data_IF_909514207272
#
_entry.id   IF_909514207272
#
_cell.length_a   1.000
_cell.length_b   1.000
_cell.length_c   1.000
_cell.angle_alpha   90.00
_cell.angle_beta   90.00
_cell.angle_gamma   90.00
#
_symmetry.space_group_name_H-M   'P 1'
#
loop_
_entity.id
_entity.type
_entity.pdbx_description
1 polymer ?
#
# COMPACT_ATOMS: atom_id res chain seq x y z
N UNK A 1 2.46 8.15 4.40
CA UNK A 1 2.26 7.52 5.57
C UNK A 1 0.96 6.65 4.48
N UNK A 2 -0.26 7.82 4.25
CA UNK A 2 -1.62 6.71 4.04
C UNK A 2 -1.41 5.64 2.97
N UNK A 3 -0.56 6.21 1.28
CA UNK A 3 -0.80 5.29 0.74
C UNK A 3 0.41 3.95 1.22
N UNK A 4 1.26 4.02 2.18
CA UNK A 4 2.66 3.00 2.21
C UNK A 4 1.40 1.91 3.34
N UNK A 5 0.54 2.71 3.90
CA UNK A 5 -0.32 1.81 4.83
C UNK A 5 -1.09 0.88 3.88
N UNK A 6 -1.98 1.53 2.91
CA UNK A 6 -2.67 0.46 1.73
C UNK A 6 -1.85 -0.54 1.20
N UNK A 7 -0.60 0.02 1.02
CA UNK A 7 0.27 -0.97 0.17
C UNK A 7 0.26 -2.34 1.07
N UNK A 8 0.54 -1.99 2.02
CA UNK A 8 0.95 -3.09 3.33
C UNK A 8 -0.33 -3.78 3.72
N UNK A 9 -0.88 -3.60 3.52
CA UNK A 9 -2.60 -3.85 3.82
C UNK A 9 -2.81 -5.29 2.63
N UNK A 10 -3.06 -4.45 1.52
CA UNK A 10 -3.28 -4.78 0.48
C UNK A 10 -1.86 -5.55 -0.09
N UNK A 11 -0.77 -6.16 0.02
CA UNK A 11 0.31 -7.14 -0.30
C UNK A 11 0.23 -8.20 1.07
N UNK A 12 -0.46 -8.03 2.49
CA UNK A 12 -0.61 -8.84 3.44
C UNK A 12 -1.74 -9.46 3.24
N UNK A 13 -3.07 -8.73 3.04
CA UNK A 13 -3.63 -9.06 2.90
C UNK A 13 -4.95 -9.22 4.53
N UNK A 14 -4.66 -8.61 5.63
CA UNK A 14 -4.49 -8.40 7.37
C UNK A 14 -5.47 -7.57 7.13
N UNK A 15 -6.34 -7.74 8.46
CA UNK A 15 -7.25 -6.32 8.84
C UNK A 15 -6.73 -4.99 9.19
N UNK A 16 -7.57 -4.09 9.40
CA UNK A 16 -7.00 -2.51 9.34
C UNK A 16 -6.06 -2.90 10.64
N UNK A 17 -6.99 -3.39 11.33
CA UNK A 17 -6.39 -3.30 12.92
C UNK A 17 -4.50 -3.82 13.13
N UNK A 18 -4.93 -4.94 12.10
CA UNK A 18 -3.47 -5.48 12.26
C UNK A 18 -2.57 -4.94 11.63
N UNK A 19 -2.93 -4.26 10.31
CA UNK A 19 -2.11 -3.78 9.37
C UNK A 19 -1.28 -2.73 10.20
N UNK A 20 -2.06 -1.83 11.46
CA UNK A 20 -1.26 -0.98 12.24
C UNK A 20 -0.20 -1.70 13.54
N UNK A 21 -0.78 -2.78 13.84
CA UNK A 21 -0.08 -3.50 14.44
C UNK A 21 1.46 -3.87 14.03
N UNK A 22 0.99 -4.44 12.91
CA UNK A 22 2.65 -4.57 12.06
C UNK A 22 3.27 -3.22 12.00
N UNK A 23 2.83 -2.35 11.66
CA UNK A 23 3.31 -1.02 11.22
C UNK A 23 4.06 -0.64 12.62
N UNK A 24 3.72 -0.90 13.73
CA UNK A 24 3.94 -0.82 15.16
C UNK A 24 5.22 -1.67 15.70
N UNK A 25 5.08 -3.17 14.99
CA UNK A 25 6.43 -3.53 15.46
C UNK A 25 7.35 -3.66 14.78
N UNK A 26 7.30 -3.24 13.40
CA UNK A 26 8.26 -3.23 12.10
C UNK A 26 8.89 -2.22 11.86
N UNK A 27 10.20 -1.71 11.91
CA UNK A 27 10.97 -0.67 12.24
C UNK A 27 10.84 -0.39 10.58
N UNK A 28 11.06 -1.25 9.52
CA UNK A 28 11.39 -1.72 8.16
C UNK A 28 10.05 -0.83 7.58
N UNK A 29 8.75 -1.11 8.28
CA UNK A 29 7.40 -0.63 7.86
C UNK A 29 7.44 1.11 8.36
N UNK A 30 7.68 0.91 9.35
CA UNK A 30 7.56 2.47 10.03
C UNK A 30 8.65 3.51 8.81
N UNK A 31 9.42 3.11 8.61
CA UNK A 31 10.11 4.12 7.34
C UNK A 31 9.72 4.16 6.70
N UNK A 32 9.09 3.08 5.93
CA UNK A 32 8.32 2.78 4.61
C UNK A 32 7.45 3.68 4.95
N UNK A 33 6.79 3.93 5.36
CA UNK A 33 4.92 4.92 5.48
C UNK A 33 5.74 6.10 5.66
N UNK A 34 7.03 6.83 5.71
CA UNK A 34 7.98 7.81 5.87
C UNK A 34 8.23 8.16 7.70
N UNK A 35 7.98 7.40 8.63
CA UNK A 35 8.36 8.01 9.79
C UNK A 35 10.42 7.75 9.96
N UNK A 36 10.83 9.03 10.36
CA UNK A 36 11.70 9.05 10.41
C UNK A 36 12.96 8.44 11.75
N UNK A 37 11.99 8.07 12.33
CA UNK A 37 12.76 6.89 13.50
C UNK A 37 11.82 5.87 14.01
N UNK A 38 11.94 4.52 14.97
CA UNK A 38 11.05 3.90 15.20
C UNK A 38 10.69 4.54 16.62
N UNK A 39 9.58 4.08 16.66
CA UNK A 39 8.87 3.92 18.06
C UNK A 39 7.60 2.71 18.53
N UNK A 40 8.05 2.70 19.56
CA UNK A 40 7.23 1.35 19.81
C UNK A 40 5.37 1.55 20.40
N UNK A 41 4.71 2.68 19.31
CA UNK A 41 3.44 3.01 19.44
C UNK A 41 2.72 2.86 18.28
N UNK A 42 1.36 2.80 18.15
CA UNK A 42 0.67 2.93 16.71
C UNK A 42 0.62 4.31 15.94
N UNK A 43 1.01 4.01 14.94
CA UNK A 43 1.69 5.25 14.21
C UNK A 43 -0.03 6.13 13.77
N UNK A 44 -1.38 5.62 13.86
CA UNK A 44 -2.74 6.13 13.66
C UNK A 44 -2.91 4.86 13.95
N UNK A 45 -4.92 5.46 14.61
CA UNK A 45 -5.97 4.71 14.94
C UNK A 45 -6.12 3.76 13.71
N UNK A 46 -6.67 2.18 14.10
CA UNK A 46 -7.17 1.84 13.24
C UNK A 46 -8.42 2.38 11.90
N UNK A 47 -9.01 3.29 13.00
CA UNK A 47 -10.21 4.15 11.95
C UNK A 47 -9.72 4.48 11.00
N UNK A 48 -8.51 5.40 10.82
CA UNK A 48 -7.61 6.13 9.94
C UNK A 48 -7.20 5.14 8.32
N UNK A 49 -7.47 3.86 8.58
CA UNK A 49 -7.88 3.39 7.33
C UNK A 49 -8.70 3.33 6.52
N UNK A 50 -9.76 3.37 7.05
CA UNK A 50 -10.90 4.12 6.23
C UNK A 50 -11.05 5.57 5.47
N UNK A 51 -10.30 6.14 6.15
CA UNK A 51 -10.14 8.20 5.84
C UNK A 51 -8.84 7.79 4.85
N UNK A 52 -8.15 6.33 5.12
CA UNK A 52 -6.85 6.67 3.63
C UNK A 52 -7.44 6.47 2.67
N UNK A 53 -8.25 5.33 2.69
CA UNK A 53 -9.40 5.01 1.31
C UNK A 53 -9.38 5.88 0.60
N UNK A 54 -10.74 6.93 1.82
CA UNK A 54 -11.73 7.67 1.26
C UNK A 54 -10.78 8.94 0.67
N UNK A 55 -9.59 9.18 0.56
CA UNK A 55 -8.38 10.27 0.40
C UNK A 55 -7.89 9.56 -0.76
N UNK A 56 -7.37 8.30 -0.77
CA UNK A 56 -6.80 7.70 -2.17
C UNK A 56 -7.91 7.18 -3.13
N UNK A 57 -8.68 8.02 -3.72
CA UNK A 57 -10.31 7.45 -4.68
C UNK A 57 -9.54 6.29 -5.58
N UNK A 58 -10.03 5.38 -5.82
CA UNK A 58 -10.33 4.51 -6.47
C UNK A 58 -9.74 5.07 -8.46
N UNK A 59 -10.10 6.18 -8.56
CA UNK A 59 -10.17 7.01 -9.87
C UNK A 59 -8.34 7.43 -9.56
N UNK A 60 -7.82 7.78 -8.63
CA UNK A 60 -6.26 8.15 -8.35
C UNK A 60 -5.55 6.72 -8.47
N UNK A 61 -6.15 5.63 -8.02
CA UNK A 61 -5.18 4.28 -7.90
C UNK A 61 -5.45 3.64 -9.39
N UNK A 62 -6.49 3.88 -10.20
CA UNK A 62 -6.78 3.24 -11.90
C UNK A 62 -6.03 4.31 -12.62
N UNK A 63 -5.79 5.69 -12.65
CA UNK A 63 -5.16 6.26 -13.11
C UNK A 63 -3.55 6.40 -12.93
N UNK A 64 -2.71 6.15 -11.83
CA UNK A 64 -1.81 5.65 -11.50
C UNK A 64 -1.18 4.14 -12.02
N UNK A 65 -2.37 3.21 -11.86
CA UNK A 65 -2.48 1.99 -12.63
C UNK A 65 -2.64 2.17 -14.10
N UNK A 66 -3.25 2.84 -15.33
CA UNK A 66 -3.23 3.12 -16.47
C UNK A 66 -1.93 3.96 -17.02
N UNK A 67 -1.35 4.46 -16.33
CA UNK A 67 -0.07 5.26 -16.30
C UNK A 67 1.22 4.09 -16.28
N UNK A 68 1.46 3.60 -15.45
CA UNK A 68 1.90 2.28 -15.29
C UNK A 68 2.07 1.58 -16.39
N UNK A 69 1.01 0.86 -16.90
CA UNK A 69 0.76 0.21 -17.93
C UNK A 69 0.95 0.90 -19.22
N UNK A 70 0.91 2.11 -19.29
CA UNK A 70 1.12 2.08 -20.82
C UNK A 70 2.23 2.97 -20.91
N UNK A 71 3.40 3.67 -20.18
CA UNK A 71 4.65 3.20 -20.07
C UNK A 71 4.93 1.77 -20.25
N UNK A 72 4.92 0.50 -19.19
CA UNK A 72 5.21 -0.39 -19.28
C UNK A 72 5.40 -1.36 -20.49
N UNK A 73 3.92 -0.48 -22.17
CA UNK A 73 3.69 -1.20 -23.21
C UNK A 73 4.81 -1.54 -24.11
N UNK A 74 6.32 -1.24 -23.54
CA UNK A 74 7.25 -1.36 -24.39
C UNK A 74 7.35 -3.29 -24.40
N UNK A 75 6.94 -4.04 -23.25
CA UNK A 75 7.64 -5.37 -23.03
C UNK A 75 6.35 -6.01 -22.38
N UNK A 76 5.61 -6.71 -22.94
CA UNK A 76 4.75 -7.85 -22.81
C UNK A 76 4.89 -8.73 -23.53
N UNK A 77 6.18 -9.50 -23.87
CA UNK A 77 5.29 -10.74 -24.53
C UNK A 77 4.54 -11.48 -24.15
N UNK A 78 3.96 -11.95 -24.91
CA UNK A 78 2.61 -12.58 -24.91
C UNK A 78 2.87 -14.09 -24.04
N UNK A 79 2.49 -13.96 -22.81
CA UNK A 79 2.58 -15.70 -22.17
C UNK A 79 1.94 -16.44 -22.97
N UNK A 80 2.58 -17.27 -23.88
CA UNK A 80 1.71 -18.67 -24.03
C UNK A 80 1.13 -19.54 -23.46
N UNK A 81 -0.22 -19.43 -23.55
CA UNK A 81 -1.12 -20.26 -22.71
C UNK A 81 -0.62 -21.87 -23.76
N UNK A 82 0.30 -22.30 -23.05
CA UNK A 82 0.80 -23.99 -23.14
C UNK A 82 -0.75 -25.00 -22.86
N UNK A 83 -1.09 -25.57 -23.58
CA UNK A 83 -2.24 -26.33 -24.01
C UNK A 83 -3.02 -27.63 -23.17
#
# INVERSE_FOLDING_TARGET
MALGALIIKEKLGISDRETVEQIRENPYLQYFIGLKSYRNEAPFEASMMVHFRQRLEMDLVNKINSKMCEENRGEVEPEKKSP
#
